data_IF_330011583138
#
_entry.id   IF_330011583138
#
_cell.length_a   1.000
_cell.length_b   1.000
_cell.length_c   1.000
_cell.angle_alpha   90.00
_cell.angle_beta   90.00
_cell.angle_gamma   90.00
#
_symmetry.space_group_name_H-M   'P 1'
#
loop_
_entity.id
_entity.type
_entity.pdbx_description
1 polymer ?
#
# COMPACT_ATOMS: atom_id res chain seq x y z
N UNK A 1 5.00 -26.78 14.84
CA UNK A 1 6.35 -25.42 14.28
C UNK A 1 5.54 -24.57 13.26
N UNK A 2 5.63 -22.99 14.77
CA UNK A 2 4.83 -22.11 13.65
C UNK A 2 6.18 -21.29 13.95
N UNK A 3 6.76 -20.86 12.68
CA UNK A 3 7.61 -20.16 12.08
C UNK A 3 8.08 -18.66 11.08
N UNK A 4 6.69 -19.46 10.05
CA UNK A 4 6.58 -18.77 8.90
C UNK A 4 5.43 -17.86 8.42
N UNK A 5 4.57 -18.25 9.45
CA UNK A 5 3.35 -17.22 8.96
C UNK A 5 3.16 -15.79 9.87
N UNK A 6 4.14 -15.81 11.00
CA UNK A 6 4.33 -14.80 11.56
C UNK A 6 5.38 -13.51 11.07
N UNK A 7 6.21 -14.37 10.45
CA UNK A 7 7.15 -12.82 9.21
C UNK A 7 6.68 -12.54 8.62
N UNK A 8 5.36 -12.98 7.81
CA UNK A 8 4.86 -12.46 6.63
C UNK A 8 3.71 -11.45 7.01
N UNK A 9 3.39 -11.86 7.90
CA UNK A 9 2.00 -11.07 9.01
C UNK A 9 2.52 -9.56 8.99
N UNK A 10 3.89 -9.35 9.63
CA UNK A 10 4.54 -8.28 9.70
C UNK A 10 4.55 -7.47 9.06
N UNK A 11 5.06 -8.21 7.44
CA UNK A 11 5.12 -7.31 6.53
C UNK A 11 3.82 -6.91 5.58
N UNK A 12 2.75 -7.41 5.97
CA UNK A 12 1.33 -7.60 5.34
C UNK A 12 0.98 -5.57 6.64
N UNK A 13 1.23 -5.90 7.83
CA UNK A 13 0.74 -5.09 8.93
C UNK A 13 1.55 -3.61 8.10
N UNK A 14 2.96 -3.51 7.81
CA UNK A 14 3.68 -2.43 7.62
C UNK A 14 2.83 -1.68 6.31
N UNK A 15 2.81 -2.93 5.38
CA UNK A 15 2.45 -2.20 3.72
C UNK A 15 0.84 -1.58 4.08
N UNK A 16 -0.15 -2.57 4.43
CA UNK A 16 -1.75 -1.71 4.96
C UNK A 16 -1.85 -1.14 5.40
N UNK A 17 -0.52 -0.68 6.87
CA UNK A 17 -0.93 0.35 7.59
C UNK A 17 -0.19 1.92 6.74
N UNK A 18 0.63 1.61 5.94
CA UNK A 18 1.38 2.66 5.30
C UNK A 18 0.48 2.97 4.31
N UNK A 19 -0.64 2.17 3.18
CA UNK A 19 -1.46 2.88 2.37
C UNK A 19 -2.77 3.17 2.59
N UNK A 20 -3.25 2.72 3.75
CA UNK A 20 -4.39 3.43 5.25
C UNK A 20 -3.71 4.70 5.12
N UNK A 21 -2.89 5.04 5.81
CA UNK A 21 -2.70 6.06 6.23
C UNK A 21 -2.29 7.28 5.16
N UNK A 22 -1.90 6.91 4.00
CA UNK A 22 -1.22 7.53 2.45
C UNK A 22 -3.41 7.85 2.17
N UNK A 23 -4.14 6.89 2.01
CA UNK A 23 -5.14 7.15 1.66
C UNK A 23 -5.98 8.14 2.66
N UNK A 24 -6.04 7.94 4.18
CA UNK A 24 -6.63 8.37 5.12
C UNK A 24 -6.09 10.42 4.85
N UNK A 25 -5.03 10.52 4.71
CA UNK A 25 -4.13 12.22 4.53
C UNK A 25 -4.68 12.77 2.79
N UNK A 26 -4.55 11.76 2.24
CA UNK A 26 -4.94 12.13 0.41
C UNK A 26 -6.55 12.59 0.87
N UNK A 27 -7.61 11.90 1.88
CA UNK A 27 -9.17 12.57 2.13
C UNK A 27 -9.70 13.58 2.61
N UNK A 28 -8.50 13.79 4.04
CA UNK A 28 -7.99 15.11 4.96
C UNK A 28 -7.69 16.25 4.48
N UNK A 29 -6.86 16.05 3.12
CA UNK A 29 -5.80 17.11 2.50
C UNK A 29 -7.13 17.66 1.87
N UNK A 30 -7.64 16.54 0.58
CA UNK A 30 -8.85 17.02 -0.15
C UNK A 30 -10.12 17.75 0.06
N UNK A 31 -10.33 17.36 1.64
CA UNK A 31 -11.49 17.93 2.63
C UNK A 31 -11.12 19.98 2.41
N UNK A 32 -9.63 19.53 3.32
CA UNK A 32 -9.32 20.66 3.63
C UNK A 32 -9.59 21.71 2.16
N UNK A 33 -9.00 21.23 1.17
CA UNK A 33 -8.62 22.41 0.01
C UNK A 33 -10.15 22.34 -0.49
N UNK A 34 -11.20 21.55 -0.14
CA UNK A 34 -12.80 21.99 -0.54
C UNK A 34 -12.99 23.09 0.13
N UNK A 35 -12.97 22.97 1.70
CA UNK A 35 -13.67 23.74 2.82
C UNK A 35 -12.86 24.79 2.65
N UNK A 36 -11.41 25.22 2.15
CA UNK A 36 -10.81 26.50 1.90
C UNK A 36 -11.49 27.53 0.91
N UNK A 37 -11.57 26.50 -0.38
CA UNK A 37 -11.77 27.33 -1.39
C UNK A 37 -13.37 27.23 -2.61
N UNK A 38 -14.31 26.28 -2.06
CA UNK A 38 -15.79 25.86 -2.43
C UNK A 38 -15.19 25.78 -3.82
N UNK A 39 -16.26 25.85 -4.43
CA UNK A 39 -16.67 26.26 -5.81
C UNK A 39 -15.31 26.89 -6.71
N UNK A 40 -14.55 27.98 -5.94
CA UNK A 40 -14.04 28.99 -7.03
C UNK A 40 -12.47 28.71 -6.55
N UNK A 41 -11.69 27.46 -6.55
CA UNK A 41 -10.57 26.83 -6.57
C UNK A 41 -9.82 27.45 -7.76
N UNK A 42 -8.71 28.06 -7.19
CA UNK A 42 -7.67 28.40 -7.93
C UNK A 42 -7.41 26.87 -9.05
N UNK A 43 -6.64 27.36 -10.35
CA UNK A 43 -6.41 26.14 -11.32
C UNK A 43 -4.96 25.16 -10.77
N UNK A 44 -4.32 26.25 -9.97
CA UNK A 44 -3.38 25.88 -8.95
C UNK A 44 -3.54 24.51 -7.99
N UNK A 45 -4.58 24.96 -7.74
CA UNK A 45 -5.31 23.83 -6.76
C UNK A 45 -6.35 22.71 -7.32
N UNK A 46 -6.60 22.62 -8.66
CA UNK A 46 -7.35 22.01 -9.30
C UNK A 46 -6.13 20.36 -9.38
N UNK A 47 -5.10 21.14 -10.05
CA UNK A 47 -3.88 20.28 -10.44
C UNK A 47 -3.23 19.44 -9.14
N UNK A 48 -3.67 20.03 -7.72
CA UNK A 48 -2.94 19.67 -6.39
C UNK A 48 -4.31 18.23 -6.09
N UNK A 49 -5.84 18.81 -6.37
CA UNK A 49 -5.90 17.72 -6.16
C UNK A 49 -6.23 16.22 -6.77
N UNK A 50 -5.97 16.94 -8.06
CA UNK A 50 -5.95 15.94 -9.09
C UNK A 50 -4.64 15.05 -8.91
N UNK A 51 -3.71 15.51 -8.21
CA UNK A 51 -2.56 14.79 -6.99
C UNK A 51 -3.16 13.52 -6.27
N UNK A 52 -3.87 14.33 -5.60
CA UNK A 52 -4.01 13.84 -4.52
C UNK A 52 -5.14 12.68 -4.58
N UNK A 53 -5.83 12.67 -5.47
CA UNK A 53 -7.02 11.54 -6.06
C UNK A 53 -6.02 10.36 -6.91
N UNK A 54 -4.97 11.14 -7.67
CA UNK A 54 -4.42 9.76 -8.06
C UNK A 54 -3.21 9.13 -7.02
N UNK A 55 -3.12 10.15 -6.49
CA UNK A 55 -2.24 8.95 -5.05
C UNK A 55 -2.88 7.94 -4.66
N UNK A 56 -4.37 8.48 -4.11
CA UNK A 56 -5.34 7.42 -3.30
C UNK A 56 -5.61 6.81 -4.71
N UNK A 57 -5.91 6.78 -5.54
CA UNK A 57 -6.40 5.42 -6.68
C UNK A 57 -5.13 4.31 -6.49
N UNK A 58 -3.67 5.07 -6.49
CA UNK A 58 -2.76 3.89 -6.65
C UNK A 58 -2.73 3.09 -5.59
N UNK A 59 -2.93 3.98 -4.27
CA UNK A 59 -2.68 2.97 -2.81
C UNK A 59 -4.35 2.12 -2.72
N UNK A 60 -5.34 2.33 -2.93
CA UNK A 60 -6.43 1.82 -3.52
C UNK A 60 -5.90 0.22 -4.18
N UNK A 61 -5.00 0.51 -5.61
CA UNK A 61 -5.30 -0.57 -6.37
C UNK A 61 -3.83 -1.60 -5.80
N UNK A 62 -2.71 -0.45 -4.90
CA UNK A 62 -2.25 -1.58 -4.29
C UNK A 62 -2.62 -2.25 -2.84
N UNK A 63 -3.13 -1.67 -2.26
CA UNK A 63 -4.31 -2.49 -1.27
C UNK A 63 -5.15 -3.76 -1.66
N UNK A 64 -5.77 -3.36 -2.86
CA UNK A 64 -6.63 -4.54 -3.29
C UNK A 64 -5.97 -5.75 -3.86
N UNK A 65 -4.42 -5.35 -4.32
CA UNK A 65 -3.60 -6.63 -4.92
C UNK A 65 -2.96 -7.14 -3.10
N UNK A 66 -3.08 -6.58 -2.50
CA UNK A 66 -2.45 -6.77 -1.15
C UNK A 66 -3.37 -8.04 -0.64
N UNK A 67 -4.64 -7.47 -0.93
CA UNK A 67 -5.85 -7.85 -0.23
C UNK A 67 -6.16 -9.30 -0.85
N UNK A 68 -5.75 -9.06 -2.00
CA UNK A 68 -6.34 -10.87 -3.16
C UNK A 68 -4.63 -11.49 -2.41
N UNK A 69 -3.72 -11.61 -2.30
CA UNK A 69 -2.60 -11.93 -1.85
C UNK A 69 -2.66 -12.91 -0.90
N UNK A 70 -3.57 -12.37 0.08
CA UNK A 70 -3.71 -12.65 1.36
C UNK A 70 -4.43 -13.67 1.73
N UNK A 71 -5.76 -13.20 0.53
CA UNK A 71 -6.53 -14.35 0.24
C UNK A 71 -6.33 -15.54 -0.39
N UNK A 72 -5.48 -14.95 -1.14
CA UNK A 72 -4.59 -16.55 -2.03
C UNK A 72 -4.00 -17.88 -1.03
N UNK A 73 -3.19 -16.83 0.02
CA UNK A 73 -2.21 -17.19 0.77
C UNK A 73 -3.26 -18.12 1.82
N UNK A 74 -4.35 -17.25 2.33
CA UNK A 74 -5.67 -17.85 3.58
C UNK A 74 -6.28 -19.21 2.75
N UNK A 75 -6.39 -19.03 1.41
CA UNK A 75 -7.50 -20.65 0.85
C UNK A 75 -6.52 -21.18 0.64
N UNK A 76 -4.79 -21.40 0.15
CA UNK A 76 -4.11 -22.34 0.43
C UNK A 76 -3.86 -23.16 1.97
N UNK A 77 -4.26 -22.14 2.46
CA UNK A 77 -3.77 -23.04 4.21
C UNK A 77 -5.25 -23.76 4.37
N UNK A 78 -6.26 -23.53 3.65
CA UNK A 78 -7.35 -24.58 3.74
C UNK A 78 -7.13 -25.73 2.86
N UNK A 79 -6.88 -25.39 1.81
CA UNK A 79 -6.77 -26.52 0.60
C UNK A 79 -5.69 -28.06 0.58
N UNK A 80 -4.45 -27.82 1.55
CA UNK A 80 -3.17 -28.17 1.15
C UNK A 80 -2.89 -29.40 2.45
N UNK A 81 -3.41 -30.36 2.41
CA UNK A 81 -2.27 -31.65 3.01
C UNK A 81 -0.98 -32.02 1.80
N UNK A 82 -0.53 -30.74 1.10
CA UNK A 82 -0.11 -31.16 0.04
C UNK A 82 1.62 -29.97 -0.01
N UNK A 83 2.30 -30.15 0.59
CA UNK A 83 3.65 -29.20 0.55
C UNK A 83 3.81 -28.42 -0.53
N UNK A 84 3.06 -26.85 -0.93
CA UNK A 84 4.00 -25.91 -2.00
C UNK A 84 4.85 -26.07 -1.42
N UNK A 85 5.89 -25.84 -2.09
CA UNK A 85 7.57 -25.14 -1.48
C UNK A 85 7.03 -23.91 -2.48
N UNK A 86 6.34 -23.16 -1.22
CA UNK A 86 6.35 -21.33 -0.99
C UNK A 86 7.60 -20.92 -1.52
N UNK A 87 8.08 -20.14 -1.95
CA UNK A 87 9.48 -19.40 -2.21
C UNK A 87 9.63 -18.63 -1.00
N UNK A 88 10.86 -18.54 -0.16
CA UNK A 88 11.10 -18.10 0.31
C UNK A 88 11.68 -16.84 0.50
N UNK A 89 10.48 -15.50 -0.10
CA UNK A 89 10.70 -14.40 -0.54
C UNK A 89 11.04 -13.60 0.93
N UNK A 90 11.94 -12.76 -0.07
CA UNK A 90 12.23 -11.60 1.26
C UNK A 90 11.07 -10.45 1.04
N UNK A 91 10.83 -9.71 1.76
CA UNK A 91 10.03 -8.59 1.68
C UNK A 91 10.43 -7.56 1.03
N UNK A 92 11.03 -7.23 -0.03
CA UNK A 92 11.31 -7.22 -1.70
C UNK A 92 10.75 -7.31 -2.50
N UNK A 93 10.78 -8.95 -2.29
CA UNK A 93 9.94 -9.82 -3.04
C UNK A 93 8.18 -9.36 -3.21
N UNK A 94 7.55 -9.21 -1.60
CA UNK A 94 6.32 -8.47 -1.70
C UNK A 94 6.22 -7.39 -2.42
N UNK A 95 7.04 -6.63 -1.84
CA UNK A 95 6.90 -4.95 -2.45
C UNK A 95 6.83 -5.15 -3.88
N UNK A 96 8.01 -5.74 -4.51
CA UNK A 96 7.75 -5.79 -6.35
C UNK A 96 6.47 -6.18 -6.62
N UNK A 97 6.09 -7.50 -5.78
CA UNK A 97 4.28 -8.24 -6.14
C UNK A 97 3.19 -7.28 -6.17
N UNK A 98 3.14 -6.50 -5.14
CA UNK A 98 1.97 -6.08 -4.64
C UNK A 98 2.21 -4.42 -5.52
N UNK A 99 3.08 -3.81 -5.88
CA UNK A 99 3.32 -2.23 -6.27
C UNK A 99 3.32 -3.03 -8.04
N UNK A 100 2.17 -2.15 -8.64
CA UNK A 100 2.54 -1.97 -10.02
C UNK A 100 3.47 -0.96 -10.62
N UNK A 101 3.90 -1.54 -11.85
CA UNK A 101 5.01 -0.08 -12.42
C UNK A 101 4.25 0.61 -13.07
N UNK A 102 3.67 1.46 -12.52
CA UNK A 102 2.89 2.77 -12.95
C UNK A 102 3.74 3.93 -12.08
N UNK A 103 3.55 5.09 -12.76
CA UNK A 103 4.19 6.37 -12.22
C UNK A 103 3.91 6.57 -10.68
N UNK A 104 2.48 6.72 -10.44
CA UNK A 104 1.97 6.66 -9.08
C UNK A 104 2.36 5.56 -7.78
N UNK A 105 1.81 4.14 -8.63
CA UNK A 105 2.33 3.66 -7.68
C UNK A 105 4.16 3.16 -7.46
N UNK A 106 4.89 3.62 -7.78
CA UNK A 106 6.56 3.99 -8.29
C UNK A 106 6.65 4.70 -7.42
N UNK A 107 5.79 5.79 -7.24
CA UNK A 107 6.25 7.41 -5.99
C UNK A 107 6.03 6.28 -4.78
N UNK A 108 4.99 5.54 -4.77
CA UNK A 108 4.47 5.30 -3.18
C UNK A 108 5.27 3.57 -2.92
N UNK A 109 5.64 3.10 -3.77
CA UNK A 109 6.68 2.27 -3.24
C UNK A 109 8.45 2.97 -2.72
N UNK A 110 8.56 4.25 -3.32
CA UNK A 110 9.56 5.21 -2.56
C UNK A 110 9.20 5.23 -1.56
N UNK A 111 8.21 5.84 -1.11
CA UNK A 111 7.72 6.56 0.22
C UNK A 111 7.75 5.48 1.20
N UNK A 112 6.91 4.03 0.86
CA UNK A 112 7.22 3.16 2.27
C UNK A 112 8.63 2.47 2.30
N UNK A 113 9.31 2.38 1.37
CA UNK A 113 10.76 1.62 1.37
C UNK A 113 11.63 3.24 2.39
N UNK A 114 11.71 4.52 2.33
CA UNK A 114 11.61 5.08 2.83
C UNK A 114 11.10 5.46 4.42
N UNK A 115 9.70 4.79 4.55
CA UNK A 115 9.24 5.07 5.73
C UNK A 115 10.11 3.91 6.54
N UNK A 116 10.32 2.90 6.22
CA UNK A 116 10.71 1.34 6.25
C UNK A 116 11.93 2.11 6.93
N UNK A 117 12.97 2.28 6.40
CA UNK A 117 14.50 3.08 6.48
C UNK A 117 14.60 3.16 7.61
N UNK A 118 13.45 4.56 8.05
CA UNK A 118 13.06 5.41 9.21
C UNK A 118 12.83 4.40 10.32
N UNK A 119 11.82 4.02 10.28
CA UNK A 119 11.39 3.09 11.45
C UNK A 119 12.67 2.02 11.64
N UNK A 120 13.74 1.50 11.00
CA UNK A 120 14.90 0.73 11.49
C UNK A 120 15.80 1.46 12.31
N UNK A 121 16.17 3.03 11.96
CA UNK A 121 16.92 3.62 12.32
C UNK A 121 16.67 4.53 13.72
N UNK A 122 15.47 4.19 13.88
CA UNK A 122 15.28 4.82 15.57
C UNK A 122 14.67 3.66 16.44
#
# INVERSE_FOLDING_TARGET
MPSQSVLKSKDYRQIIGFLTKVIDQTILHEQELNERFGDDAPASDAVILRGLRRKRDAAYRVLERMLELILVELGELEIEEIEPELPSESSDTLIHQVFPEDNESTKLKRELVLEMKRAANG
#
